data_IF_023790244429
#
_entry.id   IF_023790244429
#
_cell.length_a   1.000
_cell.length_b   1.000
_cell.length_c   1.000
_cell.angle_alpha   90.00
_cell.angle_beta   90.00
_cell.angle_gamma   90.00
#
_symmetry.space_group_name_H-M   'P 1'
#
loop_
_entity.id
_entity.type
_entity.pdbx_description
1 polymer ?
#
# COMPACT_ATOMS: atom_id res chain seq x y z
N UNK A 1 4.46 -12.54 -16.39
CA UNK A 1 4.14 -11.84 -15.24
C UNK A 1 2.96 -10.97 -16.12
N UNK A 2 2.37 -10.30 -15.66
CA UNK A 2 1.10 -8.94 -15.40
C UNK A 2 1.69 -7.79 -15.53
N UNK A 3 2.19 -6.75 -16.20
CA UNK A 3 2.34 -5.21 -15.79
C UNK A 3 1.59 -4.53 -14.69
N UNK A 4 0.34 -4.80 -15.02
CA UNK A 4 -0.52 -4.40 -14.17
C UNK A 4 -0.89 -4.96 -12.64
N UNK A 5 -0.14 -6.00 -12.30
CA UNK A 5 -0.71 -6.44 -11.49
C UNK A 5 0.67 -6.43 -10.32
N UNK A 6 0.50 -6.06 -8.98
CA UNK A 6 1.21 -6.33 -7.84
C UNK A 6 2.18 -6.87 -8.25
N UNK A 7 3.45 -7.18 -8.30
CA UNK A 7 3.96 -8.40 -7.67
C UNK A 7 4.11 -8.69 -6.11
N UNK A 8 4.39 -9.95 -5.81
CA UNK A 8 4.66 -10.55 -4.49
C UNK A 8 5.26 -9.86 -3.95
N UNK A 9 6.66 -9.50 -4.61
CA UNK A 9 7.86 -8.39 -3.88
C UNK A 9 7.26 -7.02 -3.85
N UNK A 10 6.43 -6.71 -4.69
CA UNK A 10 6.08 -5.32 -4.48
C UNK A 10 4.80 -4.74 -3.00
N UNK A 11 4.08 -6.38 -3.15
CA UNK A 11 3.01 -6.51 -2.22
C UNK A 11 3.74 -6.62 -0.34
N UNK A 12 4.57 -7.63 -0.55
CA UNK A 12 5.59 -7.61 0.70
C UNK A 12 6.29 -6.64 0.99
N UNK A 13 6.72 -5.91 0.54
CA UNK A 13 7.27 -3.85 0.53
C UNK A 13 6.70 -3.31 1.32
N UNK A 14 5.17 -3.16 0.67
CA UNK A 14 4.62 -2.29 0.99
C UNK A 14 3.51 -2.64 2.03
N UNK A 15 3.48 -4.13 2.51
CA UNK A 15 3.04 -4.65 3.53
C UNK A 15 3.88 -4.00 4.64
N UNK A 16 4.90 -4.41 4.82
CA UNK A 16 6.19 -4.82 5.26
C UNK A 16 6.26 -2.70 6.23
N UNK A 17 6.16 -1.93 5.16
CA UNK A 17 5.91 -0.37 5.33
C UNK A 17 4.96 0.26 6.07
N UNK A 18 3.49 -0.68 6.48
CA UNK A 18 2.20 -0.49 6.98
C UNK A 18 2.52 -1.09 8.36
N UNK A 19 1.93 -0.45 9.39
CA UNK A 19 1.47 -0.09 10.79
C UNK A 19 -0.10 -0.05 11.23
N UNK A 20 -0.39 0.04 12.51
CA UNK A 20 -1.43 0.47 12.22
C UNK A 20 -1.43 2.23 13.13
N UNK A 21 -0.27 2.85 12.82
CA UNK A 21 -0.19 4.11 12.33
C UNK A 21 -0.36 4.46 10.95
N UNK A 22 -1.24 5.49 11.04
CA UNK A 22 -1.04 6.27 9.86
C UNK A 22 0.05 7.22 9.03
N UNK A 23 0.26 6.30 7.59
CA UNK A 23 1.03 7.18 7.10
C UNK A 23 0.75 7.35 5.94
N UNK A 24 1.60 8.61 4.95
CA UNK A 24 0.79 9.07 3.87
C UNK A 24 0.70 7.86 2.74
N UNK A 25 0.51 7.95 1.84
CA UNK A 25 0.51 7.16 0.89
C UNK A 25 1.72 7.53 -0.02
N UNK A 26 2.14 9.24 -0.21
CA UNK A 26 3.73 9.63 -0.75
C UNK A 26 4.36 8.93 -0.01
N UNK A 27 4.45 8.43 1.28
CA UNK A 27 5.41 8.25 1.94
C UNK A 27 5.86 6.95 1.54
N UNK A 28 4.58 5.99 1.45
CA UNK A 28 4.69 4.79 1.28
C UNK A 28 5.14 4.55 -0.04
N UNK A 29 4.94 5.17 -1.15
CA UNK A 29 5.22 5.17 -2.37
C UNK A 29 7.23 5.39 -2.39
N UNK A 30 7.36 6.24 -1.94
CA UNK A 30 8.88 7.00 -1.70
C UNK A 30 9.66 6.02 -0.99
N UNK A 31 9.00 5.31 0.34
CA UNK A 31 9.80 4.48 0.79
C UNK A 31 10.29 3.15 0.45
N UNK A 32 9.09 2.69 -0.32
CA UNK A 32 8.92 1.44 -0.76
C UNK A 32 9.60 1.06 -2.03
N UNK A 33 10.06 2.59 -2.93
CA UNK A 33 10.55 2.41 -4.11
C UNK A 33 9.83 1.87 -5.29
N UNK A 34 8.46 1.59 -5.48
CA UNK A 34 7.68 1.56 -5.88
C UNK A 34 6.92 1.98 -6.95
N UNK A 35 6.37 2.05 -8.56
CA UNK A 35 5.91 2.49 -8.82
C UNK A 35 4.27 3.06 -7.96
N UNK A 36 4.01 4.49 -8.30
CA UNK A 36 2.61 4.51 -7.48
C UNK A 36 1.28 4.08 -7.76
N UNK A 37 0.99 3.06 -9.27
CA UNK A 37 -0.18 2.70 -9.39
C UNK A 37 0.14 1.22 -8.58
N UNK A 38 1.88 0.46 -8.65
CA UNK A 38 1.54 -0.28 -8.07
C UNK A 38 1.05 -0.61 -6.74
N UNK A 39 1.90 0.37 -5.55
CA UNK A 39 1.33 0.97 -4.29
C UNK A 39 -0.17 0.81 -4.00
N UNK A 40 -1.37 1.43 -5.13
CA UNK A 40 -2.30 1.80 -4.87
C UNK A 40 -2.46 0.82 -5.36
N UNK A 41 -2.26 -0.57 -6.02
CA UNK A 41 -3.24 -1.72 -6.25
C UNK A 41 -2.98 -2.31 -4.73
N UNK A 42 -2.06 -2.49 -4.33
CA UNK A 42 -1.49 -3.39 -3.09
C UNK A 42 -2.83 -2.92 -2.29
N UNK A 43 -2.76 -1.52 -1.94
CA UNK A 43 -3.43 -0.72 -0.66
C UNK A 43 -5.14 -1.19 -1.06
N UNK A 44 -5.37 -1.07 -2.59
CA UNK A 44 -7.04 -1.69 -2.34
C UNK A 44 -6.99 -3.03 -2.38
N UNK A 45 -5.65 -4.43 -2.77
CA UNK A 45 -6.37 -5.17 -2.19
C UNK A 45 -6.59 -5.22 -1.24
N UNK A 46 -5.71 -4.93 0.00
CA UNK A 46 -5.78 -4.78 1.23
C UNK A 46 -7.34 -4.47 1.97
N UNK A 47 -7.52 -2.87 1.17
CA UNK A 47 -8.81 -2.50 1.39
C UNK A 47 -10.14 -3.86 1.38
N UNK A 48 -10.08 -3.91 -0.09
CA UNK A 48 -10.93 -4.93 -0.08
C UNK A 48 -11.22 -6.47 0.87
N UNK A 49 -9.72 -6.34 0.97
CA UNK A 49 -9.94 -7.24 2.21
C UNK A 49 -10.18 -7.40 3.82
N UNK A 50 -10.71 -5.79 4.24
CA UNK A 50 -10.78 -5.57 5.42
C UNK A 50 -9.08 -5.38 6.34
N UNK A 51 -8.39 -5.17 5.85
CA UNK A 51 -7.13 -5.06 6.51
C UNK A 51 -6.42 -3.58 5.92
N UNK A 52 -7.31 -2.62 5.49
CA UNK A 52 -6.60 -1.24 5.50
C UNK A 52 -7.98 -0.44 5.61
N UNK A 53 -7.78 0.67 6.83
CA UNK A 53 -8.08 1.85 6.78
C UNK A 53 -7.56 3.16 6.37
N UNK A 54 -8.60 3.62 5.71
CA UNK A 54 -8.24 5.36 5.16
C UNK A 54 -8.26 6.24 6.20
N UNK A 55 -7.18 6.72 6.25
CA UNK A 55 -7.84 8.15 7.45
C UNK A 55 -7.88 9.32 5.88
N UNK A 56 -7.86 10.77 7.03
CA UNK A 56 -8.05 11.76 6.28
C UNK A 56 -6.60 12.40 5.61
N UNK A 57 -6.33 13.30 4.86
CA UNK A 57 -5.06 13.37 3.81
C UNK A 57 -4.24 12.72 2.99
N UNK A 58 -5.22 12.10 2.50
CA UNK A 58 -4.51 10.67 2.25
C UNK A 58 -3.30 9.70 2.77
N UNK A 59 -4.21 9.25 3.94
CA UNK A 59 -3.01 8.58 4.81
C UNK A 59 -3.78 7.10 4.85
N UNK A 60 -2.68 6.51 5.56
CA UNK A 60 -3.76 4.62 5.37
C UNK A 60 -3.23 4.06 6.70
N UNK A 61 -3.57 3.07 6.95
CA UNK A 61 -3.03 2.10 8.43
C UNK A 61 -3.59 0.68 8.02
N UNK A 62 -3.09 -0.41 8.72
CA UNK A 62 -3.69 -1.80 8.95
C UNK A 62 -4.60 -1.54 9.75
N UNK A 63 -5.77 -2.37 9.50
CA UNK A 63 -6.71 -2.03 10.24
C UNK A 63 -6.74 -3.06 11.57
#
# INVERSE_FOLDING_TARGET
PHPIDAEDGTRQRVQDLLSHDFVSVDELVRQSGEAPGAVQTVLLELELAGRLERGAGGRVRLA
#
